data_IF_424263420209
#
_entry.id   IF_424263420209
#
_cell.length_a   1.000
_cell.length_b   1.000
_cell.length_c   1.000
_cell.angle_alpha   90.00
_cell.angle_beta   90.00
_cell.angle_gamma   90.00
#
_symmetry.space_group_name_H-M   'P 1'
#
loop_
_entity.id
_entity.type
_entity.pdbx_description
1 polymer ?
#
# COMPACT_ATOMS: atom_id res chain seq x y z
N UNK A 1 -2.60 3.45 4.60
CA UNK A 1 -3.62 3.34 3.72
C UNK A 1 -4.72 4.23 4.50
N UNK A 2 -5.18 5.24 3.09
CA UNK A 2 -5.43 6.23 3.09
C UNK A 2 -7.14 6.36 1.83
N UNK A 3 -8.39 6.54 2.11
CA UNK A 3 -9.43 6.78 1.73
C UNK A 3 -9.51 8.08 1.19
N UNK A 4 -9.32 8.38 0.22
CA UNK A 4 -9.30 9.63 -0.46
C UNK A 4 -10.84 10.19 -1.12
N UNK A 5 -11.35 10.74 -0.69
CA UNK A 5 -12.98 10.79 -0.96
C UNK A 5 -12.74 11.99 -2.00
N UNK A 6 -12.20 12.76 -2.54
CA UNK A 6 -11.99 13.83 -3.60
C UNK A 6 -12.05 12.50 -5.18
N UNK A 7 -11.81 11.23 -4.90
CA UNK A 7 -11.23 10.14 -5.93
C UNK A 7 -12.87 9.24 -5.88
N UNK A 8 -13.70 9.62 -5.16
CA UNK A 8 -15.32 9.44 -5.16
C UNK A 8 -16.07 10.09 -5.75
N UNK A 9 -16.05 11.54 -5.09
CA UNK A 9 -16.96 11.95 -5.82
C UNK A 9 -16.90 13.08 -7.01
N UNK A 10 -15.50 13.21 -7.48
CA UNK A 10 -15.04 13.81 -8.62
C UNK A 10 -14.29 13.67 -9.66
N UNK A 11 -14.21 13.31 -10.48
CA UNK A 11 -13.29 12.93 -11.59
C UNK A 11 -14.26 11.65 -12.29
N UNK A 12 -12.89 10.35 -12.22
CA UNK A 12 -13.40 9.47 -12.64
C UNK A 12 -14.35 8.21 -11.79
N UNK A 13 -14.98 8.44 -10.63
CA UNK A 13 -15.57 7.73 -9.73
C UNK A 13 -15.11 6.57 -9.63
N UNK A 14 -14.01 5.89 -9.39
CA UNK A 14 -14.12 4.84 -9.23
C UNK A 14 -13.85 4.75 -7.62
N UNK A 15 -14.98 4.02 -6.66
CA UNK A 15 -15.21 3.87 -5.46
C UNK A 15 -14.16 2.28 -4.86
N UNK A 16 -13.31 1.72 -5.66
CA UNK A 16 -12.61 0.67 -4.97
C UNK A 16 -11.56 1.44 -5.29
N UNK A 17 -10.80 2.71 -5.57
CA UNK A 17 -9.87 2.80 -5.83
C UNK A 17 -9.31 3.43 -4.31
N UNK A 18 -7.93 2.18 -4.02
CA UNK A 18 -7.09 2.33 -2.78
C UNK A 18 -5.76 2.72 -2.98
N UNK A 19 -5.60 3.48 -2.17
CA UNK A 19 -3.80 4.41 -2.48
C UNK A 19 -3.12 3.68 -1.33
N UNK A 20 -2.43 3.06 -1.60
CA UNK A 20 -0.90 2.44 -0.73
C UNK A 20 0.13 3.00 -1.24
N UNK A 21 0.73 3.73 -0.50
CA UNK A 21 2.22 4.51 -0.68
C UNK A 21 3.26 3.80 0.50
N UNK A 22 4.30 3.07 -0.13
CA UNK A 22 5.07 2.87 0.81
C UNK A 22 6.69 3.46 0.33
N UNK A 23 7.70 3.69 1.52
CA UNK A 23 8.55 4.09 2.00
C UNK A 23 9.68 2.97 2.54
N UNK A 24 10.31 2.51 1.92
CA UNK A 24 11.20 1.57 2.33
C UNK A 24 12.93 2.33 2.29
N UNK A 25 13.50 2.17 3.85
CA UNK A 25 14.87 2.87 4.13
C UNK A 25 15.42 1.38 4.53
N UNK A 26 16.78 1.69 4.94
CA UNK A 26 18.15 0.47 5.41
C UNK A 26 18.07 -0.42 4.77
N UNK A 27 17.70 -1.42 5.65
CA UNK A 27 18.20 -3.01 4.86
C UNK A 27 16.95 -3.41 4.14
N UNK A 28 16.17 -2.61 4.50
CA UNK A 28 14.11 -3.03 3.91
C UNK A 28 14.41 -2.26 2.11
N UNK A 29 15.57 -1.49 1.76
CA UNK A 29 15.80 -1.13 0.86
C UNK A 29 16.85 -1.31 -0.11
N UNK A 30 17.88 -1.90 0.68
CA UNK A 30 19.16 -2.92 0.10
C UNK A 30 18.99 -4.63 -0.09
N UNK A 31 17.86 -4.89 0.37
CA UNK A 31 17.77 -6.40 0.49
C UNK A 31 16.24 -6.70 0.10
N UNK A 32 16.09 -7.25 -1.25
CA UNK A 32 14.95 -7.46 -1.82
C UNK A 32 14.20 -8.99 -1.14
N UNK A 33 14.55 -9.32 -0.46
CA UNK A 33 14.47 -10.81 -0.21
C UNK A 33 13.54 -10.48 1.10
N UNK A 34 14.21 -9.57 2.46
CA UNK A 34 13.97 -9.00 3.33
C UNK A 34 12.26 -8.32 3.48
N UNK A 35 12.45 -7.48 2.13
CA UNK A 35 11.28 -6.83 1.60
C UNK A 35 10.17 -7.13 1.34
N UNK A 36 10.48 -8.65 0.81
CA UNK A 36 9.18 -9.72 -0.05
C UNK A 36 8.90 -10.36 0.94
N UNK A 37 9.39 -10.94 2.44
CA UNK A 37 9.06 -11.17 3.36
C UNK A 37 8.28 -10.41 4.24
N UNK A 38 8.78 -9.22 4.60
CA UNK A 38 8.19 -7.85 5.27
C UNK A 38 6.33 -7.68 4.63
N UNK A 39 6.57 -7.85 3.56
CA UNK A 39 5.09 -7.28 2.45
C UNK A 39 4.47 -8.81 2.34
N UNK A 40 4.95 -9.89 2.94
CA UNK A 40 4.13 -10.90 2.53
C UNK A 40 2.81 -11.22 4.10
N UNK A 41 3.63 -10.26 5.28
CA UNK A 41 3.26 -10.40 6.71
C UNK A 41 2.12 -9.55 6.38
N UNK A 42 2.42 -8.08 5.80
CA UNK A 42 1.46 -7.35 5.99
C UNK A 42 -0.08 -7.51 5.37
N UNK A 43 0.17 -8.48 4.11
CA UNK A 43 -0.90 -8.69 3.18
C UNK A 43 -1.53 -10.22 4.54
N UNK A 44 -1.22 -10.37 5.19
CA UNK A 44 -1.93 -11.95 6.12
C UNK A 44 -2.96 -11.49 7.00
N UNK A 45 -2.27 -9.37 7.58
CA UNK A 45 -2.83 -9.01 8.51
C UNK A 45 -4.37 -8.79 8.68
N UNK A 46 -5.02 -8.65 6.87
CA UNK A 46 -6.38 -8.60 6.39
C UNK A 46 -7.00 -9.72 6.72
N UNK A 47 -7.24 -10.10 8.44
CA UNK A 47 -8.35 -11.38 9.00
C UNK A 47 -9.49 -10.65 9.28
#
# INVERSE_FOLDING_TARGET
EADHFCMHWRGVKDNDAKMINSVMRGSFLKDPNLRREFLSLINNKKG
#
